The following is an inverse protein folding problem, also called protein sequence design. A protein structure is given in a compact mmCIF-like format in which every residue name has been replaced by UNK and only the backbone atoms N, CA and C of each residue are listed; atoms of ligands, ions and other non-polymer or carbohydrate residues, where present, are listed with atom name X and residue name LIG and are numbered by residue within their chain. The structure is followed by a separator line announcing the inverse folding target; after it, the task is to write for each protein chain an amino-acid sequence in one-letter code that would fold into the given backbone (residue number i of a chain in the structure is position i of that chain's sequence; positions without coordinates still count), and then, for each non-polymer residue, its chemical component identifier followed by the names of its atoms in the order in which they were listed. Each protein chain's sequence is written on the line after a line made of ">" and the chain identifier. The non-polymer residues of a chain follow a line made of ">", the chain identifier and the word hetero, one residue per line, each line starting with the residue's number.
data_IF_793184971110
#
_entry.id   IF_793184971110
#
_cell.length_a   1.000
_cell.length_b   1.000
_cell.length_c   1.000
_cell.angle_alpha   90.00
_cell.angle_beta   90.00
_cell.angle_gamma   90.00
#
_symmetry.space_group_name_H-M   'P 1'
#
loop_
_entity.id
_entity.type
_entity.pdbx_description
1 polymer ?
#
# COMPACT_ATOMS: atom_id res chain seq x y z
N UNK A 1 37.58 6.88 16.20
CA UNK A 1 36.34 7.42 16.85
C UNK A 1 35.97 8.46 15.82
N UNK A 2 34.95 7.85 14.99
CA UNK A 2 34.70 9.36 13.86
C UNK A 2 34.01 10.30 14.63
N UNK A 3 34.17 11.64 15.14
CA UNK A 3 33.70 12.51 15.34
C UNK A 3 32.68 13.17 13.95
N UNK A 4 31.18 12.95 13.84
CA UNK A 4 30.71 13.36 13.26
C UNK A 4 30.47 14.71 13.99
N UNK A 5 30.99 15.71 12.70
CA UNK A 5 31.07 17.11 13.19
C UNK A 5 29.38 17.68 13.20
N UNK A 6 29.08 18.66 13.74
CA UNK A 6 27.78 19.27 13.68
C UNK A 6 27.65 19.90 12.69
N UNK A 7 26.50 19.05 11.95
CA UNK A 7 25.88 19.28 10.91
C UNK A 7 24.90 20.63 10.08
N UNK A 8 25.00 21.29 9.56
CA UNK A 8 23.61 22.50 9.35
C UNK A 8 22.65 21.38 9.45
N UNK A 9 21.55 21.85 9.59
CA UNK A 9 20.30 21.15 9.26
C UNK A 9 19.16 22.18 8.85
N UNK A 10 17.98 21.92 8.05
CA UNK A 10 17.05 22.60 7.78
C UNK A 10 15.75 22.48 8.59
N UNK A 11 14.87 23.57 9.11
CA UNK A 11 13.83 23.32 10.16
C UNK A 11 12.86 22.51 9.66
N UNK A 12 12.42 22.42 8.35
CA UNK A 12 11.74 21.25 7.87
C UNK A 12 11.69 20.08 8.32
N UNK A 13 13.44 20.02 7.78
CA UNK A 13 13.28 18.37 8.10
C UNK A 13 13.37 17.51 9.30
N UNK A 14 13.87 18.96 10.60
CA UNK A 14 13.19 18.46 11.69
C UNK A 14 12.43 18.45 12.83
N UNK A 15 11.25 19.26 11.78
CA UNK A 15 9.64 19.38 12.23
C UNK A 15 9.11 17.99 11.84
N UNK A 16 9.33 17.66 10.24
CA UNK A 16 8.93 16.28 9.94
C UNK A 16 9.46 15.05 10.61
N UNK A 17 10.41 15.11 11.74
CA UNK A 17 11.10 14.05 12.03
C UNK A 17 10.87 14.11 13.33
N UNK A 18 9.78 15.09 14.11
CA UNK A 18 9.76 15.34 15.39
C UNK A 18 8.59 15.18 14.90
N UNK A 19 7.48 15.13 14.07
CA UNK A 19 5.85 15.24 13.83
C UNK A 19 5.82 13.46 13.31
N UNK A 20 7.01 13.06 12.89
CA UNK A 20 7.29 11.26 12.59
C UNK A 20 7.07 10.80 13.91
N UNK A 21 7.66 11.36 14.91
CA UNK A 21 8.12 10.27 16.54
C UNK A 21 7.15 10.53 16.88
N UNK A 22 6.49 11.89 16.85
CA UNK A 22 5.07 12.28 17.94
C UNK A 22 4.18 11.18 17.74
N UNK A 23 3.40 11.10 15.96
CA UNK A 23 3.18 10.33 15.63
C UNK A 23 2.95 8.97 15.83
N UNK A 24 4.21 8.03 16.20
CA UNK A 24 4.30 6.64 16.54
C UNK A 24 4.10 6.32 17.93
N UNK A 25 4.38 7.65 18.39
CA UNK A 25 3.99 7.64 19.84
C UNK A 25 2.73 7.51 20.15
N UNK A 26 2.41 8.42 19.60
CA UNK A 26 0.42 8.59 19.94
C UNK A 26 0.02 6.85 19.39
N UNK A 27 0.13 6.50 18.38
CA UNK A 27 0.18 4.94 18.10
C UNK A 27 0.23 4.26 18.99
N UNK A 28 1.55 4.13 19.39
CA UNK A 28 2.00 2.95 20.57
C UNK A 28 0.84 3.27 21.90
N UNK A 29 0.77 4.65 22.17
CA UNK A 29 -0.41 5.19 23.19
C UNK A 29 -1.70 4.51 22.99
N UNK A 30 -2.13 4.39 21.44
CA UNK A 30 -3.88 3.49 21.00
C UNK A 30 -3.40 2.36 21.22
N UNK A 31 -2.45 1.90 21.05
CA UNK A 31 -2.72 0.25 20.81
C UNK A 31 -2.50 -0.20 22.69
N UNK A 32 -1.86 0.59 23.32
CA UNK A 32 -2.05 0.46 24.91
C UNK A 32 -3.17 0.37 25.65
N UNK A 33 -3.79 1.53 24.66
CA UNK A 33 -5.50 2.52 25.62
C UNK A 33 -6.19 0.88 25.56
N UNK A 34 -6.14 0.49 24.15
CA UNK A 34 -6.66 -0.84 24.36
C UNK A 34 -6.76 -1.66 25.64
N UNK A 35 -5.59 -2.41 25.90
CA UNK A 35 -5.01 -3.30 26.83
C UNK A 35 -5.38 -2.44 28.54
N UNK A 36 -5.01 -1.27 28.68
CA UNK A 36 -5.32 -0.78 30.22
C UNK A 36 -5.85 0.92 29.57
N UNK A 37 -6.46 1.33 30.90
CA UNK A 37 -6.50 2.89 31.02
C UNK A 37 -5.53 4.00 30.53
N UNK A 38 -4.95 4.35 29.89
CA UNK A 38 -4.32 5.32 30.73
C UNK A 38 -4.71 6.56 31.14
N UNK A 39 -3.56 6.88 32.38
CA UNK A 39 -3.65 7.48 33.82
C UNK A 39 -2.89 8.80 33.20
N UNK A 40 -2.07 9.21 31.94
CA UNK A 40 -1.16 10.17 31.38
C UNK A 40 -1.79 10.72 30.29
N UNK A 41 -1.72 12.33 30.53
CA UNK A 41 -1.62 13.30 29.38
C UNK A 41 -0.61 12.94 28.90
N UNK A 42 -0.42 13.21 27.28
CA UNK A 42 0.74 13.48 26.56
C UNK A 42 1.01 15.13 27.17
N UNK A 43 2.03 15.01 27.97
CA UNK A 43 2.72 16.32 28.67
C UNK A 43 3.17 17.25 27.76
N UNK A 44 2.71 18.51 28.12
CA UNK A 44 3.50 19.86 27.31
C UNK A 44 4.22 19.78 27.41
N UNK A 45 5.33 19.57 26.06
CA UNK A 45 6.55 19.65 25.87
C UNK A 45 7.27 20.75 25.59
N UNK A 46 7.95 21.79 25.95
CA UNK A 46 8.55 22.94 25.75
C UNK A 46 9.75 22.29 25.20
N UNK A 47 10.12 22.42 24.07
CA UNK A 47 11.58 21.99 23.69
C UNK A 47 12.79 23.29 23.13
N UNK A 48 13.51 24.00 23.94
CA UNK A 48 14.16 25.33 24.12
C UNK A 48 15.41 24.97 23.31
N UNK A 49 15.89 24.63 22.10
CA UNK A 49 16.82 24.72 20.92
C UNK A 49 17.77 26.22 21.09
N UNK A 50 18.98 26.15 21.37
CA UNK A 50 20.13 27.23 20.98
C UNK A 50 20.82 26.89 19.97
N UNK A 51 20.88 28.07 18.27
CA UNK A 51 21.12 27.51 17.13
C UNK A 51 21.97 28.89 17.18
N UNK A 52 22.46 28.58 15.71
CA UNK A 52 22.98 29.54 14.77
C UNK A 52 22.18 29.63 13.15
N UNK A 53 21.16 30.69 12.95
CA UNK A 53 20.71 30.70 11.97
C UNK A 53 22.05 31.00 10.97
N UNK A 54 22.24 30.49 9.66
CA UNK A 54 22.85 30.88 8.31
C UNK A 54 21.83 30.66 7.30
N UNK A 55 21.91 31.57 6.61
CA UNK A 55 21.01 32.11 5.86
C UNK A 55 22.06 32.31 4.08
N UNK A 56 21.59 31.72 3.26
CA UNK A 56 22.69 31.06 1.84
C UNK A 56 21.97 32.21 0.95
N UNK A 57 21.07 33.06 0.55
CA UNK A 57 20.64 33.91 0.02
C UNK A 57 19.25 33.12 -0.31
N UNK A 58 18.73 32.25 -0.15
CA UNK A 58 17.86 31.58 -0.60
C UNK A 58 17.20 30.11 0.31
N UNK A 59 18.01 29.77 1.09
CA UNK A 59 17.53 28.89 2.18
C UNK A 59 18.49 28.85 3.90
N UNK A 60 17.40 29.26 4.73
CA UNK A 60 18.01 29.37 5.98
C UNK A 60 18.30 28.07 6.90
N UNK A 61 19.39 27.55 7.14
CA UNK A 61 19.85 26.39 8.06
C UNK A 61 20.40 26.82 9.04
N UNK A 62 20.40 25.74 10.02
CA UNK A 62 20.52 25.96 11.31
C UNK A 62 21.84 24.90 11.74
N UNK A 63 22.79 25.70 12.74
CA UNK A 63 23.90 24.84 13.42
C UNK A 63 23.12 24.81 14.69
N UNK A 64 23.40 23.57 15.36
CA UNK A 64 23.41 23.65 17.43
C UNK A 64 24.27 23.95 17.60
N UNK A 65 24.01 25.09 18.87
CA UNK A 65 25.68 25.79 19.58
C UNK A 65 26.06 24.42 20.18
N UNK A 66 27.31 24.46 20.23
CA UNK A 66 28.44 23.86 21.20
C UNK A 66 28.20 24.28 22.28
N UNK A 67 28.83 23.54 23.50
CA UNK A 67 28.78 23.96 24.57
C UNK A 67 29.95 25.12 24.90
N UNK A 68 29.51 26.14 25.56
CA UNK A 68 30.90 27.52 26.13
C UNK A 68 30.16 28.34 24.69
N UNK A 69 29.92 27.82 23.17
CA UNK A 69 29.61 28.97 22.39
C UNK A 69 28.98 30.48 22.85
N UNK A 70 28.59 31.16 22.25
CA UNK A 70 27.95 32.76 22.74
C UNK A 70 27.47 33.10 21.42
N UNK A 71 26.33 33.98 21.34
CA UNK A 71 25.34 34.15 20.02
C UNK A 71 24.81 33.02 19.76
N UNK A 72 24.40 32.70 20.00
CA UNK A 72 23.39 31.62 19.61
C UNK A 72 21.73 31.58 19.95
N UNK A 73 21.25 31.85 19.00
CA UNK A 73 19.80 32.62 18.81
C UNK A 73 19.15 31.48 20.04
N UNK A 74 18.30 31.55 20.92
CA UNK A 74 16.98 31.01 20.92
C UNK A 74 15.95 30.14 20.66
N UNK A 75 15.43 29.54 19.85
CA UNK A 75 14.49 28.83 19.44
C UNK A 75 13.49 27.37 20.67
N UNK A 76 12.36 28.21 20.94
CA UNK A 76 11.21 27.40 21.78
C UNK A 76 10.23 26.88 20.99
N UNK A 77 10.16 25.79 20.88
CA UNK A 77 8.74 24.66 20.61
C UNK A 77 8.20 24.76 21.72
N UNK A 78 6.67 24.85 21.65
CA UNK A 78 5.69 24.61 22.60
C UNK A 78 4.75 23.72 21.82
N UNK A 79 4.89 22.12 21.92
CA UNK A 79 3.61 21.03 22.05
C UNK A 79 2.32 21.16 22.85
N UNK A 80 1.01 21.51 21.96
CA UNK A 80 0.23 21.38 23.04
C UNK A 80 -0.08 19.59 23.79
N UNK A 81 -0.57 20.08 24.83
CA UNK A 81 -1.15 18.28 25.22
C UNK A 81 -2.25 17.94 24.31
N UNK A 82 -2.29 16.37 24.56
CA UNK A 82 -3.49 15.75 23.83
C UNK A 82 -3.63 14.71 25.00
N UNK A 83 -5.07 15.01 25.54
CA UNK A 83 -5.90 13.80 26.46
C UNK A 83 -6.03 12.45 25.72
N UNK A 84 -6.41 11.49 26.55
CA UNK A 84 -6.90 10.08 26.18
C UNK A 84 -7.90 10.06 25.06
N UNK A 85 -9.04 10.64 25.46
CA UNK A 85 -9.96 10.73 24.31
C UNK A 85 -9.66 11.70 22.91
N UNK A 86 -8.77 12.43 23.42
CA UNK A 86 -8.38 13.20 21.80
C UNK A 86 -7.79 12.36 21.18
N UNK A 87 -6.53 11.38 21.78
CA UNK A 87 -6.27 10.33 21.03
C UNK A 87 -6.94 9.41 20.52
N UNK A 88 -8.09 8.88 21.15
CA UNK A 88 -8.67 7.98 20.77
C UNK A 88 -9.51 8.43 19.19
N UNK A 89 -9.96 9.59 19.64
CA UNK A 89 -10.46 10.82 17.97
C UNK A 89 -9.99 10.36 17.30
N UNK A 90 -8.76 10.92 17.64
CA UNK A 90 -7.58 12.04 15.77
C UNK A 90 -6.63 10.26 15.75
N UNK A 91 -6.38 9.29 16.39
CA UNK A 91 -5.33 8.52 16.10
C UNK A 91 -6.06 7.69 14.90
N UNK A 92 -5.41 7.46 13.58
CA UNK A 92 -6.16 6.42 12.75
C UNK A 92 -6.07 4.86 13.96
N UNK A 93 -6.93 4.08 13.06
CA UNK A 93 -6.56 2.50 14.12
C UNK A 93 -5.41 1.62 13.34
N UNK A 94 -4.93 1.06 14.21
CA UNK A 94 -3.65 0.22 13.84
C UNK A 94 -4.09 -0.42 12.88
N UNK A 95 -3.22 -1.35 12.27
CA UNK A 95 -2.80 -2.13 11.10
C UNK A 95 -4.15 -3.18 11.45
N UNK A 96 -5.24 -3.36 10.68
CA UNK A 96 -5.80 -4.96 10.52
C UNK A 96 -5.11 -6.20 10.92
N UNK A 97 -6.06 -7.11 10.83
CA UNK A 97 -5.35 -8.57 10.17
C UNK A 97 -5.72 -8.48 8.84
N UNK A 98 -5.35 -9.31 7.97
CA UNK A 98 -4.97 -8.97 6.68
C UNK A 98 -4.39 -8.06 5.99
N UNK A 99 -4.20 -6.97 6.58
CA UNK A 99 -3.31 -5.78 6.00
C UNK A 99 -1.51 -6.62 5.80
N UNK A 100 -1.53 -5.91 4.74
CA UNK A 100 0.27 -5.85 4.82
C UNK A 100 0.84 -4.24 5.21
N UNK A 101 1.69 -4.19 5.86
CA UNK A 101 2.64 -3.34 6.33
C UNK A 101 3.24 -3.46 5.40
N UNK A 102 3.50 -1.75 5.85
CA UNK A 102 4.66 -1.46 4.45
C UNK A 102 6.08 -1.50 4.73
N UNK A 103 5.98 -1.96 6.27
CA UNK A 103 7.59 -2.31 6.35
C UNK A 103 7.96 -3.77 5.83
N UNK A 104 6.58 -4.60 5.47
CA UNK A 104 6.72 -5.99 5.21
C UNK A 104 6.86 -6.35 3.71
N UNK A 105 6.82 -4.88 2.61
CA UNK A 105 6.67 -4.96 1.33
C UNK A 105 8.69 -4.44 1.08
N UNK A 106 8.60 -5.08 -0.33
CA UNK A 106 9.88 -4.79 -0.98
C UNK A 106 9.79 -3.54 -1.48
N UNK A 107 10.67 -2.41 -1.04
CA UNK A 107 10.72 -0.81 -1.30
C UNK A 107 11.70 -0.68 -1.11
N UNK A 108 12.56 0.49 -1.78
CA UNK A 108 13.68 1.13 -1.11
C UNK A 108 13.39 1.52 -0.24
N UNK A 109 14.36 1.75 0.99
CA UNK A 109 13.96 2.12 2.03
C UNK A 109 14.00 4.14 2.19
N UNK A 110 14.50 4.78 1.52
CA UNK A 110 14.03 6.34 1.01
C UNK A 110 12.06 6.35 1.00
N UNK A 111 12.06 5.18 -0.08
CA UNK A 111 10.29 5.43 -0.61
C UNK A 111 9.20 5.19 0.81
N UNK A 112 9.99 3.52 1.35
CA UNK A 112 9.60 3.07 2.99
C UNK A 112 9.59 4.75 4.15
N UNK A 113 10.44 5.30 3.88
CA UNK A 113 10.36 6.27 4.95
C UNK A 113 9.04 7.23 4.57
N UNK A 114 9.79 8.03 3.00
CA UNK A 114 8.78 8.96 2.89
C UNK A 114 7.24 8.86 3.00
N UNK A 115 6.78 7.56 2.76
CA UNK A 115 5.56 7.11 2.88
C UNK A 115 5.09 6.72 4.65
N UNK A 116 6.05 6.40 5.34
CA UNK A 116 6.03 6.80 6.54
C UNK A 116 5.26 8.03 7.06
N UNK A 117 6.82 8.89 6.58
CA UNK A 117 6.53 10.60 6.88
C UNK A 117 4.65 10.90 6.70
N UNK A 118 4.20 10.25 5.30
CA UNK A 118 2.65 10.71 5.21
C UNK A 118 2.09 10.26 6.13
N UNK A 119 2.33 9.30 6.55
CA UNK A 119 1.28 8.65 7.97
C UNK A 119 0.75 7.20 7.04
N UNK A 120 1.10 6.62 6.18
CA UNK A 120 1.11 5.52 5.44
C UNK A 120 1.52 4.29 5.82
N UNK A 121 1.22 3.51 6.82
CA UNK A 121 1.69 2.71 7.34
C UNK A 121 1.30 1.13 6.40
N UNK A 122 0.21 0.83 5.48
CA UNK A 122 -0.33 -0.28 5.35
C UNK A 122 -0.23 -0.03 3.42
N UNK A 123 -0.38 -1.35 3.07
CA UNK A 123 -0.57 -0.93 1.87
C UNK A 123 -2.04 -0.74 1.25
N UNK A 124 -3.10 -0.42 2.65
CA UNK A 124 -4.24 -0.33 2.15
C UNK A 124 -4.19 1.67 2.38
N UNK A 125 -3.62 1.71 3.49
CA UNK A 125 -3.54 3.32 3.54
C UNK A 125 -2.98 4.10 2.25
N UNK A 126 -2.33 3.64 1.91
CA UNK A 126 -1.39 4.18 -0.13
C UNK A 126 -2.68 4.14 -0.32
N UNK A 127 -3.73 2.94 -0.81
CA UNK A 127 -4.63 2.87 -1.64
C UNK A 127 -5.55 3.78 -1.16
N UNK A 128 -6.50 3.96 -0.09
CA UNK A 128 -7.30 4.72 0.17
C UNK A 128 -6.61 6.29 0.24
N UNK A 129 -5.32 6.58 0.48
CA UNK A 129 -4.65 8.24 0.02
C UNK A 129 -5.25 8.20 -1.49
N UNK A 130 -4.39 7.46 -2.52
CA UNK A 130 -4.27 7.52 -3.63
C UNK A 130 -5.25 7.69 -4.28
N UNK A 131 -6.22 6.32 -4.26
CA UNK A 131 -7.40 6.30 -4.51
C UNK A 131 -8.47 7.19 -4.82
N UNK A 132 -8.92 6.89 -2.74
CA UNK A 132 -10.30 7.30 -2.47
C UNK A 132 -10.31 8.84 -1.90
N UNK A 133 -8.88 9.21 -2.12
CA UNK A 133 -8.74 10.62 -1.22
C UNK A 133 -8.00 11.14 -2.55
N UNK A 134 -8.27 10.90 -3.68
CA UNK A 134 -7.37 11.82 -5.10
C UNK A 134 -6.18 12.05 -4.81
N UNK A 135 -5.17 11.95 -3.81
CA UNK A 135 -3.93 12.50 -3.48
C UNK A 135 -2.67 11.94 -4.77
N UNK A 136 -1.95 12.80 -4.98
CA UNK A 136 -0.82 12.77 -6.01
C UNK A 136 -0.20 12.56 -5.04
N UNK A 137 1.04 11.80 -4.74
CA UNK A 137 1.95 11.42 -4.20
C UNK A 137 3.25 11.74 -4.85
N UNK A 138 3.20 12.06 -5.65
CA UNK A 138 4.58 12.40 -6.91
C UNK A 138 4.17 13.70 -6.78
N UNK A 139 3.46 14.46 -6.79
CA UNK A 139 3.55 15.56 -6.42
C UNK A 139 4.10 16.25 -5.01
N UNK A 140 3.13 15.86 -3.98
CA UNK A 140 3.60 16.00 -2.70
C UNK A 140 4.96 15.29 -2.09
N UNK A 141 5.56 14.87 -2.60
CA UNK A 141 6.85 14.07 -2.30
C UNK A 141 8.21 14.39 -3.52
N UNK A 142 7.64 15.60 -4.16
CA UNK A 142 8.46 15.84 -4.92
C UNK A 142 9.27 15.10 -6.04
N UNK A 143 8.61 14.08 -6.27
CA UNK A 143 9.04 12.94 -7.72
C UNK A 143 10.02 12.12 -6.72
N UNK A 144 9.88 11.99 -4.95
CA UNK A 144 10.83 10.65 -4.12
C UNK A 144 10.41 9.58 -4.30
N UNK A 145 8.98 9.20 -4.80
CA UNK A 145 8.35 8.18 -4.82
C UNK A 145 8.20 7.62 -6.58
N UNK A 146 8.45 6.51 -6.33
CA UNK A 146 8.85 5.62 -7.45
C UNK A 146 7.06 4.89 -7.99
N UNK A 147 6.21 5.86 -9.37
CA UNK A 147 4.74 5.38 -9.32
C UNK A 147 4.87 3.99 -9.88
N UNK A 148 5.67 3.05 -10.61
CA UNK A 148 5.95 1.74 -10.63
C UNK A 148 5.58 1.05 -9.87
N UNK A 149 6.40 1.43 -8.50
CA UNK A 149 6.08 0.38 -7.38
C UNK A 149 5.09 0.75 -6.27
N UNK A 150 4.77 1.76 -6.42
CA UNK A 150 3.80 2.16 -5.62
C UNK A 150 2.00 1.24 -6.60
N UNK A 151 1.99 1.64 -7.67
CA UNK A 151 1.22 0.88 -8.67
C UNK A 151 0.51 -0.44 -7.96
N UNK A 152 1.84 -1.23 -8.01
CA UNK A 152 1.75 -2.61 -7.91
C UNK A 152 1.04 -2.80 -6.24
N UNK A 153 1.72 -2.12 -5.61
CA UNK A 153 1.61 -2.24 -3.97
C UNK A 153 -0.47 -1.86 -3.83
N UNK A 154 -0.80 -0.85 -4.72
CA UNK A 154 -2.26 -0.14 -4.72
C UNK A 154 -2.56 -1.60 -5.63
N UNK A 155 -2.27 -2.24 -6.58
CA UNK A 155 -3.10 -3.12 -7.00
C UNK A 155 -3.18 -4.51 -6.05
N UNK A 156 -2.30 -4.60 -5.54
CA UNK A 156 -2.27 -5.57 -4.21
C UNK A 156 -3.11 -5.81 -3.15
N UNK A 157 -3.24 -4.56 -3.05
CA UNK A 157 -4.48 -3.60 -1.76
C UNK A 157 -5.61 -4.22 -2.07
N UNK A 158 -6.27 -3.91 -3.36
CA UNK A 158 -7.29 -3.97 -4.19
C UNK A 158 -7.89 -5.43 -4.25
N UNK A 159 -7.17 -6.04 -4.24
CA UNK A 159 -7.10 -7.58 -4.23
C UNK A 159 -7.60 -8.26 -3.04
N UNK A 160 -7.15 -7.64 -2.40
CA UNK A 160 -7.25 -7.90 -0.62
C UNK A 160 -8.61 -7.83 -0.48
N UNK A 161 -8.88 -6.69 -0.62
CA UNK A 161 -10.23 -6.08 -0.34
C UNK A 161 -11.40 -5.98 -1.32
N UNK A 162 -11.01 -6.36 -2.66
CA UNK A 162 -12.25 -7.24 -3.61
C UNK A 162 -11.14 -8.34 -4.14
N UNK A 163 -11.81 -9.68 -3.73
CA UNK A 163 -10.85 -10.95 -4.37
C UNK A 163 -12.04 -10.62 -5.22
N UNK A 164 -11.08 -11.91 -6.21
CA UNK A 164 -11.76 -12.21 -7.85
C UNK A 164 -13.02 -13.40 -7.12
N UNK A 165 -13.93 -13.72 -7.88
CA UNK A 165 -14.82 -14.31 -7.38
C UNK A 165 -15.55 -14.85 -8.82
N UNK A 166 -15.36 -16.24 -9.60
CA UNK A 166 -16.24 -16.67 -10.03
C UNK A 166 -17.54 -17.59 -9.68
N UNK A 167 -18.92 -16.74 -10.11
CA UNK A 167 -20.16 -17.10 -9.61
C UNK A 167 -20.68 -18.41 -10.52
N UNK A 168 -20.37 -18.39 -11.98
CA UNK A 168 -20.63 -19.43 -12.81
C UNK A 168 -19.79 -20.03 -14.17
N UNK A 169 -19.57 -20.60 -14.54
CA UNK A 169 -18.72 -21.29 -15.46
C UNK A 169 -19.78 -22.03 -16.59
N UNK A 170 -19.69 -21.59 -18.19
CA UNK A 170 -20.54 -22.10 -18.64
C UNK A 170 -19.42 -22.09 -19.92
N UNK A 171 -19.99 -23.89 -20.52
CA UNK A 171 -19.63 -24.03 -22.35
C UNK A 171 -20.27 -23.76 -23.54
N UNK A 172 -20.18 -23.04 -24.32
CA UNK A 172 -21.21 -22.76 -25.37
C UNK A 172 -19.81 -23.13 -26.72
N UNK A 173 -20.70 -23.39 -27.93
CA UNK A 173 -19.93 -23.51 -29.12
C UNK A 173 -20.79 -22.07 -29.80
N UNK A 174 -19.51 -21.47 -30.46
CA UNK A 174 -19.68 -20.07 -31.37
C UNK A 174 -19.04 -19.99 -32.36
N UNK A 175 -19.36 -19.66 -33.52
CA UNK A 175 -18.39 -19.53 -34.87
C UNK A 175 -17.51 -20.87 -34.76
N UNK A 176 -17.78 -21.87 -34.78
CA UNK A 176 -17.19 -23.23 -34.77
C UNK A 176 -15.78 -23.59 -33.35
N UNK A 177 -16.41 -22.78 -32.17
CA UNK A 177 -14.99 -22.10 -31.71
C UNK A 177 -16.08 -23.27 -30.25
N UNK A 178 -15.21 -23.72 -28.95
CA UNK A 178 -15.38 -23.87 -27.90
C UNK A 178 -15.25 -22.96 -27.12
N UNK A 179 -15.98 -22.45 -26.86
CA UNK A 179 -15.69 -20.97 -25.58
C UNK A 179 -16.08 -21.08 -23.99
N UNK A 180 -14.84 -21.31 -23.25
CA UNK A 180 -15.29 -21.26 -21.90
C UNK A 180 -15.60 -19.71 -21.29
N UNK A 181 -16.89 -19.49 -21.06
CA UNK A 181 -17.29 -18.01 -20.56
C UNK A 181 -17.23 -18.46 -19.31
N UNK A 182 -16.13 -17.85 -17.93
CA UNK A 182 -16.73 -17.40 -16.54
C UNK A 182 -17.23 -16.14 -16.30
N UNK A 183 -18.45 -16.23 -15.47
CA UNK A 183 -18.98 -14.86 -15.25
C UNK A 183 -18.72 -14.85 -13.93
N UNK A 184 -18.50 -13.13 -12.86
CA UNK A 184 -18.28 -13.17 -11.40
C UNK A 184 -18.16 -11.95 -11.10
N UNK A 185 -17.29 -11.56 -10.62
CA UNK A 185 -16.77 -9.97 -10.15
C UNK A 185 -15.13 -10.10 -9.97
N UNK A 186 -14.55 -8.68 -10.29
CA UNK A 186 -12.83 -8.66 -9.69
C UNK A 186 -12.42 -9.36 -10.99
N UNK A 187 -12.57 -9.97 -12.39
CA UNK A 187 -12.00 -10.92 -13.13
C UNK A 187 -11.47 -10.01 -14.00
N UNK A 188 -11.08 -8.84 -14.17
CA UNK A 188 -10.51 -8.36 -15.24
C UNK A 188 -10.31 -7.06 -14.73
N UNK A 189 -9.07 -6.46 -14.18
CA UNK A 189 -8.29 -4.88 -13.71
C UNK A 189 -7.92 -4.15 -15.08
N UNK A 190 -8.50 -3.03 -14.70
CA UNK A 190 -8.72 -2.19 -15.41
C UNK A 190 -7.09 -2.50 -16.30
N UNK A 191 -6.48 -2.14 -15.64
CA UNK A 191 -4.41 -2.30 -16.01
C UNK A 191 -4.10 -3.71 -16.78
N UNK A 192 -4.60 -4.28 -18.06
CA UNK A 192 -3.93 -5.15 -18.87
C UNK A 192 -2.21 -5.21 -18.28
N UNK A 193 -1.71 -5.62 -17.50
CA UNK A 193 -0.23 -6.30 -18.04
C UNK A 193 -0.46 -6.84 -19.13
N UNK A 194 1.06 -6.67 -20.00
CA UNK A 194 1.35 -7.29 -21.22
C UNK A 194 1.10 -8.89 -21.43
N UNK A 195 0.94 -9.52 -20.11
CA UNK A 195 1.15 -11.23 -20.25
C UNK A 195 -0.16 -11.53 -19.06
N UNK A 196 -1.48 -9.98 -18.92
CA UNK A 196 -2.29 -10.64 -17.96
C UNK A 196 -3.33 -10.46 -18.27
N UNK A 197 -4.74 -11.24 -18.51
CA UNK A 197 -4.61 -12.45 -17.90
C UNK A 197 -4.39 -13.01 -19.00
N UNK A 198 -3.56 -14.63 -18.06
CA UNK A 198 -3.58 -15.73 -18.75
C UNK A 198 -4.02 -16.97 -18.15
N UNK A 199 -4.70 -17.88 -19.10
CA UNK A 199 -5.40 -19.04 -18.56
C UNK A 199 -4.61 -20.53 -19.00
N UNK A 200 -4.64 -21.50 -18.54
CA UNK A 200 -3.90 -22.65 -18.29
C UNK A 200 -5.24 -23.61 -18.20
N UNK A 201 -5.77 -24.82 -19.28
CA UNK A 201 -6.36 -26.08 -19.01
C UNK A 201 -5.63 -27.12 -18.77
N UNK A 202 -5.21 -28.29 -17.88
CA UNK A 202 -4.71 -29.46 -17.98
C UNK A 202 -3.32 -28.78 -18.39
N UNK A 203 -2.46 -27.74 -17.60
CA UNK A 203 -1.56 -26.85 -18.10
C UNK A 203 -1.09 -26.66 -19.24
N UNK A 204 -1.92 -26.93 -20.19
CA UNK A 204 -2.08 -26.23 -21.76
C UNK A 204 -2.51 -24.54 -21.70
N UNK A 205 -1.67 -24.28 -22.32
CA UNK A 205 -1.85 -22.55 -22.51
C UNK A 205 -3.44 -22.36 -23.45
N UNK A 206 -4.27 -21.34 -22.59
CA UNK A 206 -5.64 -21.01 -23.45
C UNK A 206 -5.92 -19.44 -23.53
N UNK A 207 -5.99 -19.06 -25.54
CA UNK A 207 -6.38 -18.02 -25.72
C UNK A 207 -7.54 -17.32 -24.90
N UNK A 208 -7.05 -16.11 -24.79
CA UNK A 208 -8.18 -15.22 -23.80
C UNK A 208 -8.61 -14.36 -24.52
N UNK A 209 -10.07 -14.35 -24.89
CA UNK A 209 -11.25 -14.19 -26.50
C UNK A 209 -11.52 -12.19 -25.52
N UNK A 210 -11.47 -12.34 -24.73
CA UNK A 210 -12.21 -11.14 -24.05
C UNK A 210 -11.92 -11.32 -22.12
N UNK A 211 -11.71 -10.15 -21.53
CA UNK A 211 -11.41 -10.06 -20.05
C UNK A 211 -11.80 -9.04 -19.80
N UNK A 212 -13.13 -8.96 -19.11
CA UNK A 212 -13.66 -7.87 -18.23
C UNK A 212 -13.81 -7.71 -16.53
N UNK A 213 -14.20 -6.90 -15.95
CA UNK A 213 -14.50 -6.97 -14.43
C UNK A 213 -15.38 -7.84 -14.29
N UNK A 214 -16.57 -8.49 -14.82
CA UNK A 214 -17.37 -9.47 -14.58
C UNK A 214 -17.07 -10.49 -15.65
N UNK A 215 -16.60 -10.79 -16.52
CA UNK A 215 -16.67 -11.80 -17.22
C UNK A 215 -15.66 -12.22 -18.11
N UNK A 216 -15.11 -13.44 -18.34
CA UNK A 216 -13.97 -13.88 -18.73
C UNK A 216 -14.22 -14.87 -20.11
N UNK A 217 -13.73 -14.40 -21.10
CA UNK A 217 -13.77 -15.61 -22.06
C UNK A 217 -12.68 -16.24 -23.02
N UNK A 218 -12.72 -17.65 -22.93
CA UNK A 218 -11.42 -18.04 -23.31
C UNK A 218 -11.22 -18.92 -24.55
N UNK A 219 -11.08 -19.91 -25.65
CA UNK A 219 -11.22 -20.57 -26.48
C UNK A 219 -10.67 -21.66 -26.00
N UNK A 220 -11.67 -22.82 -26.17
CA UNK A 220 -10.92 -23.73 -25.56
C UNK A 220 -10.68 -24.90 -26.84
N UNK A 221 -10.15 -25.55 -26.93
CA UNK A 221 -9.71 -26.65 -27.93
C UNK A 221 -10.32 -27.95 -27.51
N UNK A 222 -10.61 -28.83 -28.47
CA UNK A 222 -10.82 -30.43 -28.04
C UNK A 222 -10.01 -30.81 -27.28
N UNK A 223 -8.69 -30.77 -27.68
CA UNK A 223 -7.43 -31.17 -26.92
C UNK A 223 -6.84 -30.55 -25.37
N UNK A 224 -7.85 -29.74 -25.15
CA UNK A 224 -7.57 -28.68 -23.44
C UNK A 224 -8.30 -29.58 -22.73
N UNK A 225 -9.27 -30.52 -23.19
CA UNK A 225 -10.23 -31.54 -22.17
C UNK A 225 -10.40 -32.71 -22.43
N UNK A 226 -9.36 -33.25 -22.88
CA UNK A 226 -8.40 -34.77 -22.73
C UNK A 226 -8.30 -35.25 -21.22
N UNK A 227 -8.35 -34.21 -19.98
CA UNK A 227 -8.07 -35.05 -18.82
C UNK A 227 -8.21 -35.97 -18.45
N UNK A 228 -7.42 -37.22 -18.41
CA UNK A 228 -8.11 -38.72 -17.57
C UNK A 228 -8.62 -38.43 -16.13
N UNK A 229 -9.00 -37.50 -15.60
CA UNK A 229 -9.50 -37.41 -14.02
C UNK A 229 -10.32 -36.13 -13.84
N UNK A 230 -10.49 -35.45 -14.80
CA UNK A 230 -11.38 -33.84 -15.12
C UNK A 230 -10.46 -33.06 -15.21
N UNK A 231 -10.66 -31.93 -16.21
CA UNK A 231 -10.24 -30.34 -16.76
C UNK A 231 -9.96 -29.65 -15.63
N UNK A 232 -9.06 -29.00 -15.46
CA UNK A 232 -8.54 -28.27 -14.31
C UNK A 232 -7.98 -27.05 -15.19
N UNK A 233 -8.56 -25.76 -14.81
CA UNK A 233 -8.29 -24.60 -15.03
C UNK A 233 -7.51 -23.67 -14.06
N UNK A 234 -6.55 -23.13 -14.67
CA UNK A 234 -6.17 -21.99 -13.76
C UNK A 234 -5.92 -21.03 -14.60
N UNK A 235 -6.33 -20.02 -14.05
CA UNK A 235 -6.28 -18.47 -14.01
C UNK A 235 -5.30 -17.74 -13.34
N UNK A 236 -4.74 -16.67 -14.44
CA UNK A 236 -3.63 -15.87 -13.42
C UNK A 236 -4.31 -14.46 -13.93
N UNK A 237 -4.73 -13.74 -13.39
CA UNK A 237 -5.38 -12.67 -14.01
C UNK A 237 -4.71 -11.50 -13.70
N UNK A 238 -3.90 -11.59 -12.79
CA UNK A 238 -2.48 -10.57 -12.62
C UNK A 238 -1.39 -10.69 -11.69
N UNK A 239 -0.03 -10.67 -11.37
CA UNK A 239 1.05 -11.24 -10.66
C UNK A 239 0.53 -11.25 -8.72
N UNK A 240 -0.82 -10.67 -8.53
CA UNK A 240 -1.29 -10.73 -7.43
C UNK A 240 -2.57 -12.15 -7.01
N UNK A 241 -3.25 -12.05 -8.41
CA UNK A 241 -4.16 -12.73 -8.44
C UNK A 241 -4.68 -14.28 -9.46
N UNK A 242 -4.18 -15.40 -8.48
CA UNK A 242 -4.01 -16.47 -9.41
C UNK A 242 -5.27 -17.19 -8.81
N UNK A 243 -6.47 -18.02 -9.55
CA UNK A 243 -7.23 -18.87 -9.20
C UNK A 243 -7.36 -20.14 -9.57
N UNK A 244 -7.63 -21.33 -9.04
CA UNK A 244 -7.72 -22.72 -9.83
C UNK A 244 -9.34 -23.63 -9.74
N UNK A 245 -9.75 -23.94 -10.61
CA UNK A 245 -11.14 -24.49 -10.71
C UNK A 245 -10.90 -25.78 -11.06
N UNK A 246 -11.99 -26.68 -10.84
CA UNK A 246 -12.15 -27.68 -11.90
C UNK A 246 -13.37 -27.94 -12.52
N UNK A 247 -12.79 -27.97 -13.40
CA UNK A 247 -14.10 -27.90 -14.98
C UNK A 247 -15.34 -29.34 -14.95
N UNK A 248 -16.45 -29.42 -14.32
CA UNK A 248 -17.20 -30.62 -14.03
C UNK A 248 -18.00 -30.61 -15.57
N UNK A 249 -18.14 -31.45 -16.20
CA UNK A 249 -18.80 -31.74 -17.45
C UNK A 249 -20.32 -32.04 -16.85
N UNK A 250 -21.32 -31.12 -17.26
CA UNK A 250 -22.82 -31.44 -17.20
C UNK A 250 -22.88 -31.89 -18.21
N UNK A 251 -22.96 -33.05 -18.92
CA UNK A 251 -24.06 -33.29 -20.15
C UNK A 251 -25.00 -33.79 -19.31
N UNK A 252 -26.01 -32.80 -19.61
CA UNK A 252 -27.24 -32.77 -19.51
C UNK A 252 -27.80 -33.76 -20.37
N UNK A 253 -28.49 -35.29 -20.08
CA UNK A 253 -28.72 -35.94 -20.73
C UNK A 253 -30.19 -35.54 -21.77
N UNK A 254 -30.41 -36.17 -23.06
CA UNK A 254 -31.20 -35.42 -24.05
C UNK A 254 -33.05 -35.97 -23.08
#
# INVERSE_FOLDING_TARGET
>A
MASSGNKSWNLESFLDSLIFELDKAQDTLSVKGLNRRLTYMVQDMNLELQLFPEFDGDNVRFTTAKPGEKGASKISFQLGSISDSQIREVTRPPIQQGETSIDEVDLPETERKELKKLGIKSTEDLRRTVQDRNVDLGKVTEKKLNYGSLANLINKAHRQEKPPSVAKASLSKSQGDTVLTLEGSNLASAQSLDQFPAAVINDQPVEILSASDKQLKLKVKQTHLQGQGGNQLKVALDPYAVFTMNLESQVQPP
#
